data_IF_151969091598
#
_entry.id   IF_151969091598
#
_cell.length_a   1.000
_cell.length_b   1.000
_cell.length_c   1.000
_cell.angle_alpha   90.00
_cell.angle_beta   90.00
_cell.angle_gamma   90.00
#
_symmetry.space_group_name_H-M   'P 1'
#
loop_
_entity.id
_entity.type
_entity.pdbx_description
1 polymer ?
#
# COMPACT_ATOMS: atom_id res chain seq x y z
N UNK A 1 -47.85 -3.95 10.17
CA UNK A 1 -48.20 -4.02 11.78
C UNK A 1 -48.44 -5.63 11.29
N UNK A 2 -47.62 -6.42 12.34
CA UNK A 2 -47.78 -7.95 12.61
C UNK A 2 -47.55 -7.50 13.87
N UNK A 3 -48.81 -8.21 14.52
CA UNK A 3 -48.98 -8.46 16.18
C UNK A 3 -48.32 -10.01 16.52
N UNK A 4 -47.49 -9.73 17.70
CA UNK A 4 -46.94 -10.97 17.97
C UNK A 4 -48.06 -11.64 18.41
N UNK A 5 -48.21 -13.18 18.51
CA UNK A 5 -48.69 -14.34 18.99
C UNK A 5 -48.14 -14.47 20.34
N UNK A 6 -48.56 -13.87 21.10
CA UNK A 6 -48.32 -15.20 22.49
C UNK A 6 -48.20 -16.34 22.77
N UNK A 7 -47.41 -17.45 22.09
CA UNK A 7 -47.60 -18.51 22.83
C UNK A 7 -46.28 -19.01 22.22
N UNK A 8 -45.26 -18.75 23.04
CA UNK A 8 -43.67 -18.90 23.27
C UNK A 8 -43.07 -19.97 24.09
N UNK A 9 -43.31 -21.28 23.40
CA UNK A 9 -42.36 -22.25 23.93
C UNK A 9 -41.19 -21.94 22.44
N UNK A 10 -39.94 -22.03 23.64
CA UNK A 10 -38.73 -21.89 22.82
C UNK A 10 -39.15 -23.64 21.60
N UNK A 11 -38.43 -23.14 20.65
CA UNK A 11 -38.39 -24.04 19.32
C UNK A 11 -37.53 -24.87 19.68
N UNK A 12 -37.31 -26.24 20.02
CA UNK A 12 -37.00 -27.31 19.92
C UNK A 12 -35.89 -27.34 18.80
N UNK A 13 -34.87 -26.90 19.18
CA UNK A 13 -33.82 -27.02 18.04
C UNK A 13 -33.93 -28.35 17.23
N UNK A 14 -33.75 -28.30 15.87
CA UNK A 14 -34.10 -29.31 15.12
C UNK A 14 -33.15 -30.75 15.52
N UNK A 15 -33.83 -31.76 15.76
CA UNK A 15 -32.63 -32.89 16.15
C UNK A 15 -32.11 -33.81 14.93
N UNK A 16 -31.28 -32.86 14.35
CA UNK A 16 -30.47 -33.15 13.33
C UNK A 16 -29.17 -33.40 13.42
N UNK A 17 -28.16 -34.11 12.86
CA UNK A 17 -26.75 -34.12 13.10
C UNK A 17 -26.27 -32.57 12.61
N UNK A 18 -25.47 -31.90 12.76
CA UNK A 18 -24.89 -30.79 12.70
C UNK A 18 -24.18 -31.42 11.50
N UNK A 19 -24.38 -31.19 10.12
CA UNK A 19 -23.79 -31.35 8.88
C UNK A 19 -23.14 -30.18 8.57
N UNK A 20 -23.16 -29.00 9.51
CA UNK A 20 -22.19 -28.20 8.83
C UNK A 20 -20.80 -28.08 10.27
N UNK A 21 -20.62 -28.70 11.04
CA UNK A 21 -19.72 -28.79 12.06
C UNK A 21 -18.52 -29.05 11.04
N UNK A 22 -17.89 -29.94 10.87
CA UNK A 22 -16.94 -30.57 10.16
C UNK A 22 -16.67 -28.89 8.86
N UNK A 23 -17.50 -28.68 8.15
CA UNK A 23 -16.97 -27.24 7.12
C UNK A 23 -16.58 -26.30 7.92
N UNK A 24 -17.62 -26.03 9.07
CA UNK A 24 -16.72 -24.98 9.88
C UNK A 24 -15.60 -25.07 10.61
N UNK A 25 -15.00 -26.23 11.21
CA UNK A 25 -13.69 -26.59 11.48
C UNK A 25 -12.69 -26.88 10.07
N UNK A 26 -12.89 -27.07 9.05
CA UNK A 26 -12.37 -26.76 7.89
C UNK A 26 -12.33 -25.51 7.32
N UNK A 27 -12.95 -24.28 8.01
CA UNK A 27 -12.66 -23.29 7.28
C UNK A 27 -11.19 -22.41 8.99
N UNK A 28 -11.81 -22.74 9.69
CA UNK A 28 -11.49 -22.30 11.12
C UNK A 28 -10.02 -23.23 10.78
N UNK A 29 -9.58 -24.48 10.33
CA UNK A 29 -8.20 -24.54 10.37
C UNK A 29 -7.56 -24.09 9.23
N UNK A 30 -8.23 -23.43 8.16
CA UNK A 30 -7.30 -22.60 6.74
C UNK A 30 -7.10 -21.35 7.46
N UNK A 31 -7.84 -20.83 8.24
CA UNK A 31 -7.78 -19.09 8.87
C UNK A 31 -6.68 -19.28 9.62
N UNK A 32 -6.89 -20.57 10.48
CA UNK A 32 -5.46 -20.40 11.80
C UNK A 32 -4.33 -20.93 10.87
N UNK A 33 -4.37 -21.81 9.78
CA UNK A 33 -3.11 -21.79 8.98
C UNK A 33 -2.33 -20.83 8.34
N UNK A 34 -3.51 -19.67 8.03
CA UNK A 34 -2.53 -18.74 7.05
C UNK A 34 -2.29 -17.91 8.07
N UNK A 35 -2.58 -17.67 9.41
CA UNK A 35 -2.13 -16.49 10.31
C UNK A 35 -0.96 -17.30 11.46
N UNK A 36 -1.22 -18.72 11.64
CA UNK A 36 0.28 -18.66 11.93
C UNK A 36 1.67 -19.14 11.11
N UNK A 37 1.42 -18.96 9.61
CA UNK A 37 2.92 -18.64 8.70
C UNK A 37 3.24 -17.29 9.11
N UNK A 38 2.57 -16.25 9.83
CA UNK A 38 2.92 -14.73 9.77
C UNK A 38 3.24 -14.49 10.81
N UNK A 39 2.80 -15.76 11.98
CA UNK A 39 2.96 -15.09 13.59
C UNK A 39 4.54 -14.57 14.03
N UNK A 40 4.48 -13.87 15.01
CA UNK A 40 5.70 -13.77 15.34
C UNK A 40 6.65 -14.38 15.81
N UNK A 41 6.34 -16.03 16.37
CA UNK A 41 6.83 -17.13 16.28
C UNK A 41 7.36 -17.95 15.22
N UNK A 42 6.85 -17.71 13.67
CA UNK A 42 7.27 -18.24 12.52
C UNK A 42 8.69 -18.88 12.34
N UNK A 43 8.76 -20.07 11.89
CA UNK A 43 9.70 -20.74 10.97
C UNK A 43 9.72 -20.76 10.01
N UNK A 44 8.80 -20.31 9.48
CA UNK A 44 9.00 -20.36 7.61
C UNK A 44 9.82 -19.55 7.09
N UNK A 45 10.58 -20.09 6.44
CA UNK A 45 12.15 -19.74 5.87
C UNK A 45 11.87 -18.19 4.95
N UNK A 46 10.80 -17.68 4.61
CA UNK A 46 10.37 -16.60 4.40
C UNK A 46 10.50 -15.75 5.14
N UNK A 47 9.39 -15.84 6.07
CA UNK A 47 9.38 -14.95 7.51
C UNK A 47 10.47 -14.97 7.98
N UNK A 48 11.50 -15.87 8.43
CA UNK A 48 12.98 -15.54 8.83
C UNK A 48 13.39 -14.47 8.16
N UNK A 49 13.42 -14.72 6.83
CA UNK A 49 14.55 -13.91 5.95
C UNK A 49 13.90 -12.58 6.18
N UNK A 50 12.81 -12.48 6.42
CA UNK A 50 11.85 -11.15 5.50
C UNK A 50 12.44 -10.18 7.33
N UNK A 51 12.41 -11.33 8.94
CA UNK A 51 13.10 -10.31 9.90
C UNK A 51 14.31 -10.29 9.86
N UNK A 52 15.38 -11.16 9.49
CA UNK A 52 16.41 -11.02 8.87
C UNK A 52 17.18 -9.44 8.59
N UNK A 53 15.97 -9.59 7.69
CA UNK A 53 15.98 -7.65 6.73
C UNK A 53 15.64 -6.43 7.41
N UNK A 54 15.11 -6.63 8.98
CA UNK A 54 14.52 -5.89 9.77
C UNK A 54 13.45 -4.95 8.56
N UNK A 55 12.58 -6.15 8.51
CA UNK A 55 11.81 -5.59 7.95
C UNK A 55 9.85 -6.56 8.70
N UNK A 56 9.10 -5.59 8.37
CA UNK A 56 7.79 -6.38 9.01
C UNK A 56 7.37 -7.22 8.09
N UNK A 57 6.49 -8.27 8.69
CA UNK A 57 5.44 -8.79 8.22
C UNK A 57 4.46 -8.53 7.44
N UNK A 58 3.48 -8.39 6.30
CA UNK A 58 2.19 -8.05 5.89
C UNK A 58 1.07 -7.63 6.97
N UNK A 59 1.09 -9.00 7.96
CA UNK A 59 0.37 -8.54 8.89
C UNK A 59 0.74 -7.51 10.02
N UNK A 60 2.09 -7.66 10.39
CA UNK A 60 2.41 -6.90 11.80
C UNK A 60 2.20 -5.19 10.95
N UNK A 61 2.52 -4.96 9.25
CA UNK A 61 2.09 -3.82 9.14
C UNK A 61 0.83 -3.08 9.21
N UNK A 62 -0.08 -4.06 8.79
CA UNK A 62 -1.49 -4.13 9.19
C UNK A 62 -2.00 -3.26 10.23
N UNK A 63 -1.26 -4.50 11.26
CA UNK A 63 -1.78 -4.11 12.55
C UNK A 63 -1.26 -2.48 12.92
N UNK A 64 -0.18 -2.55 12.49
CA UNK A 64 0.98 -0.97 12.65
C UNK A 64 -0.25 0.19 12.09
N UNK A 65 -0.49 -0.51 10.98
CA UNK A 65 -1.36 1.36 10.19
C UNK A 65 -2.57 1.30 11.05
N UNK A 66 -3.30 0.16 11.68
CA UNK A 66 -4.61 0.18 11.85
C UNK A 66 -5.39 0.51 12.93
N UNK A 67 -6.36 1.09 13.14
CA UNK A 67 -6.52 1.10 14.82
C UNK A 67 -6.79 -0.14 15.39
N UNK A 68 -6.53 -0.47 16.69
CA UNK A 68 -6.59 -1.69 17.37
C UNK A 68 -7.79 -2.89 17.15
N UNK A 69 -7.92 -4.24 17.00
CA UNK A 69 -8.99 -4.55 16.92
C UNK A 69 -9.82 -4.01 15.12
N UNK A 70 -9.37 -2.98 15.07
CA UNK A 70 -10.72 -2.70 13.67
C UNK A 70 -10.95 -3.85 12.23
N UNK A 71 -9.14 -3.88 12.13
CA UNK A 71 -8.86 -5.06 10.62
C UNK A 71 -9.84 -6.08 10.76
N UNK A 72 -11.00 -6.13 9.47
CA UNK A 72 -11.74 -7.17 8.87
C UNK A 72 -10.81 -7.81 7.78
N UNK A 73 -10.54 -8.67 7.82
CA UNK A 73 -9.58 -9.41 6.47
C UNK A 73 -11.04 -10.12 5.34
N UNK A 74 -10.78 -9.39 4.54
CA UNK A 74 -11.56 -10.03 3.04
C UNK A 74 -10.30 -10.96 2.37
N UNK A 75 -11.39 -12.57 2.43
CA UNK A 75 -10.67 -14.06 1.55
C UNK A 75 -9.52 -14.22 2.47
N UNK A 76 -9.94 -14.55 4.03
CA UNK A 76 -8.94 -15.14 4.58
C UNK A 76 -8.04 -16.70 4.11
N UNK A 77 -9.47 -17.13 3.93
CA UNK A 77 -9.48 -18.33 3.41
C UNK A 77 -8.64 -18.46 1.78
N UNK A 78 -8.80 -17.47 1.06
CA UNK A 78 -8.14 -17.57 -0.44
C UNK A 78 -6.76 -18.13 -0.21
N UNK A 79 -6.94 -19.52 -0.93
CA UNK A 79 -5.55 -19.60 -1.44
C UNK A 79 -5.17 -21.55 -1.78
N UNK A 80 -4.28 -21.90 -1.56
CA UNK A 80 -4.26 -23.36 -2.36
C UNK A 80 -4.00 -24.04 -1.13
N UNK A 81 -5.09 -25.28 -0.68
CA UNK A 81 -4.99 -26.27 -0.15
C UNK A 81 -5.12 -27.75 -0.20
N UNK A 82 -4.35 -28.85 -0.11
CA UNK A 82 -3.91 -29.95 -0.48
C UNK A 82 -4.52 -30.50 0.84
N UNK A 83 -5.26 -31.90 0.25
CA UNK A 83 -5.67 -33.03 1.56
C UNK A 83 -5.15 -34.40 0.88
N UNK A 84 -5.35 -34.94 1.95
CA UNK A 84 -4.81 -36.49 2.43
C UNK A 84 -6.06 -37.33 1.46
N UNK A 85 -5.58 -38.69 1.39
CA UNK A 85 -6.79 -39.41 1.07
C UNK A 85 -7.63 -39.79 1.68
N UNK A 86 -8.01 -39.43 3.07
CA UNK A 86 -8.77 -39.46 3.57
C UNK A 86 -9.57 -37.76 3.89
N UNK A 87 -9.32 -37.13 2.84
CA UNK A 87 -10.03 -36.18 3.06
C UNK A 87 -10.07 -34.71 3.59
N UNK A 88 -8.65 -34.94 4.96
CA UNK A 88 -8.03 -34.21 5.71
C UNK A 88 -7.04 -33.16 5.05
N UNK A 89 -7.01 -31.79 5.75
CA UNK A 89 -6.55 -30.45 4.90
C UNK A 89 -4.56 -30.85 5.58
N UNK A 90 -4.18 -31.40 4.37
CA UNK A 90 -2.63 -32.06 4.33
C UNK A 90 -1.64 -30.52 4.42
N UNK A 91 -1.92 -29.62 3.63
CA UNK A 91 -1.23 -28.30 3.39
C UNK A 91 -2.11 -26.97 2.93
N UNK A 92 -2.11 -26.25 3.39
CA UNK A 92 -2.44 -24.66 2.92
C UNK A 92 -1.39 -23.81 2.82
N UNK A 93 -1.60 -22.90 1.49
CA UNK A 93 -0.36 -21.84 1.16
C UNK A 93 -1.94 -20.60 0.84
N UNK A 94 -1.37 -19.94 1.90
CA UNK A 94 -2.56 -18.63 1.67
C UNK A 94 -2.19 -17.71 0.40
N UNK A 95 -3.46 -16.87 -0.59
CA UNK A 95 -2.45 -15.96 -0.80
C UNK A 95 -1.40 -15.07 -0.83
N UNK A 96 -0.68 -14.75 -1.68
CA UNK A 96 0.19 -13.76 -1.47
C UNK A 96 0.22 -12.30 -1.09
N UNK A 97 -0.76 -11.79 -0.53
CA UNK A 97 -1.81 -10.58 0.17
C UNK A 97 -2.35 -10.95 1.16
N UNK A 98 -2.51 -10.02 1.87
CA UNK A 98 -3.80 -10.17 2.72
C UNK A 98 -4.35 -8.45 2.77
N UNK A 99 -5.50 -8.67 2.82
CA UNK A 99 -5.95 -7.32 2.78
C UNK A 99 -7.40 -7.03 3.13
N UNK A 100 -8.36 -6.12 3.67
CA UNK A 100 -9.58 -6.29 4.08
C UNK A 100 -9.90 -4.38 4.33
N UNK A 101 -10.87 -4.46 5.24
CA UNK A 101 -11.33 -3.29 5.85
C UNK A 101 -10.63 -2.97 7.17
N UNK A 102 -10.24 -1.84 7.77
CA UNK A 102 -10.21 -1.11 8.90
C UNK A 102 -10.52 0.62 9.47
N UNK A 103 -10.19 0.83 10.62
CA UNK A 103 -10.20 2.27 10.61
C UNK A 103 -8.93 2.99 10.81
N UNK A 104 -8.68 3.75 10.58
CA UNK A 104 -7.67 4.75 10.50
C UNK A 104 -7.65 6.22 11.32
N UNK A 105 -7.85 6.32 12.51
CA UNK A 105 -8.22 7.53 13.50
C UNK A 105 -9.62 7.51 12.92
N UNK A 106 -10.78 6.56 13.58
CA UNK A 106 -11.75 6.06 13.10
C UNK A 106 -12.27 6.26 11.79
N UNK A 107 -11.38 6.18 10.66
CA UNK A 107 -12.10 6.62 9.72
C UNK A 107 -11.75 5.43 8.66
N UNK A 108 -12.81 4.36 8.28
CA UNK A 108 -13.38 3.48 7.49
C UNK A 108 -12.34 3.44 6.27
N UNK A 109 -11.37 2.95 6.22
CA UNK A 109 -10.02 2.23 4.96
C UNK A 109 -10.15 0.89 4.74
N UNK A 110 -9.78 0.85 3.30
CA UNK A 110 -9.35 -0.42 2.51
C UNK A 110 -7.97 -0.68 2.72
N UNK A 111 -7.37 -1.72 2.98
CA UNK A 111 -5.84 -1.71 2.96
C UNK A 111 -5.45 -3.32 2.61
N UNK A 112 -4.43 -3.18 1.81
CA UNK A 112 -3.88 -4.28 0.53
C UNK A 112 -2.27 -4.52 1.01
N UNK A 113 -2.14 -5.31 1.83
CA UNK A 113 -0.82 -5.55 1.85
C UNK A 113 -0.47 -7.18 1.44
N UNK A 114 1.46 -6.48 0.46
CA UNK A 114 2.02 -7.72 -0.17
C UNK A 114 2.58 -8.38 0.63
N UNK A 115 2.49 -9.95 0.93
CA UNK A 115 3.15 -10.75 1.31
C UNK A 115 4.33 -11.57 0.57
N UNK A 116 5.59 -10.07 0.51
CA UNK A 116 7.01 -10.85 0.01
C UNK A 116 7.12 -12.44 0.33
N UNK A 117 7.06 -12.64 1.51
CA UNK A 117 7.63 -13.70 2.14
C UNK A 117 7.45 -15.00 1.61
N UNK A 118 5.81 -14.76 0.72
CA UNK A 118 5.16 -15.80 -0.33
C UNK A 118 5.55 -15.81 -1.65
N UNK A 119 6.55 -16.12 -1.94
CA UNK A 119 7.15 -16.27 -3.71
C UNK A 119 7.78 -14.73 -4.42
N UNK A 120 7.87 -13.97 -3.30
CA UNK A 120 8.19 -12.49 -3.75
C UNK A 120 7.01 -11.95 -4.33
N UNK A 121 5.92 -11.84 -3.69
CA UNK A 121 4.44 -11.35 -4.24
C UNK A 121 4.75 -11.87 -5.86
N UNK A 122 4.94 -12.62 -6.02
CA UNK A 122 4.64 -13.24 -7.68
C UNK A 122 3.24 -14.00 -7.99
N UNK A 123 2.76 -13.22 -9.54
CA UNK A 123 1.28 -14.26 -10.05
C UNK A 123 1.13 -15.60 -9.49
N UNK A 124 2.38 -16.71 -9.44
CA UNK A 124 2.07 -17.90 -8.78
C UNK A 124 1.76 -18.19 -7.57
N UNK A 125 1.66 -17.07 -6.55
CA UNK A 125 0.74 -17.18 -5.79
C UNK A 125 0.05 -16.36 -5.15
N UNK A 126 -0.70 -15.47 -5.99
CA UNK A 126 -1.11 -14.61 -5.87
C UNK A 126 -2.72 -15.44 -6.44
N UNK A 127 -4.09 -14.66 -5.56
CA UNK A 127 -5.40 -14.63 -6.14
C UNK A 127 -5.85 -13.29 -6.38
N UNK A 128 -5.66 -13.32 -7.99
CA UNK A 128 -5.90 -12.16 -8.33
C UNK A 128 -7.66 -11.47 -8.30
N UNK A 129 -8.65 -12.43 -7.89
CA UNK A 129 -9.76 -12.05 -7.32
C UNK A 129 -9.87 -10.64 -6.34
N UNK A 130 -8.69 -11.40 -5.62
CA UNK A 130 -8.93 -10.90 -3.68
C UNK A 130 -8.55 -9.22 -3.84
N UNK A 131 -7.20 -8.96 -4.70
CA UNK A 131 -7.02 -7.78 -5.16
C UNK A 131 -7.95 -6.56 -5.79
N UNK A 132 -8.32 -7.20 -7.02
CA UNK A 132 -9.75 -6.91 -7.50
C UNK A 132 -10.89 -6.61 -7.04
N UNK A 133 -11.05 -7.19 -5.61
CA UNK A 133 -12.36 -7.38 -4.96
C UNK A 133 -12.00 -5.63 -4.13
N UNK A 134 -10.94 -5.79 -3.78
CA UNK A 134 -10.68 -4.89 -2.67
C UNK A 134 -10.67 -3.78 -3.04
N UNK A 135 -9.85 -3.38 -4.50
CA UNK A 135 -9.42 -2.35 -5.37
C UNK A 135 -11.62 -1.32 -5.67
N UNK A 136 -12.55 -2.52 -6.07
CA UNK A 136 -14.10 -1.93 -6.37
C UNK A 136 -14.48 -1.53 -4.91
N UNK A 137 -14.30 -3.02 -3.73
CA UNK A 137 -15.04 -2.05 -2.93
C UNK A 137 -14.73 -1.05 -2.12
N UNK A 138 -13.76 -0.42 -2.63
CA UNK A 138 -13.34 1.05 -2.11
C UNK A 138 -13.76 1.77 -2.59
N UNK A 139 -14.02 1.68 -3.88
CA UNK A 139 -14.68 2.88 -4.70
C UNK A 139 -16.49 2.54 -4.72
N UNK A 140 -16.67 1.66 -4.18
CA UNK A 140 -18.23 0.98 -3.88
C UNK A 140 -19.12 1.75 -2.39
N UNK A 141 -17.45 1.50 -1.66
CA UNK A 141 -17.88 2.15 -0.10
C UNK A 141 -17.75 3.35 -0.12
N UNK A 142 -16.56 4.07 -0.63
CA UNK A 142 -16.15 5.19 -0.71
C UNK A 142 -15.02 5.40 0.39
N UNK A 143 -14.09 4.57 0.51
CA UNK A 143 -12.97 4.57 1.67
C UNK A 143 -12.25 5.04 0.90
N UNK A 144 -11.02 5.56 1.45
CA UNK A 144 -9.52 5.53 0.90
C UNK A 144 -8.84 4.10 0.79
N UNK A 145 -7.90 4.36 0.07
CA UNK A 145 -7.42 2.96 -0.38
C UNK A 145 -5.80 2.97 -0.10
N UNK A 146 -5.39 2.09 1.05
CA UNK A 146 -3.81 2.24 1.19
C UNK A 146 -3.35 0.78 1.07
N UNK A 147 -2.06 0.83 -0.07
CA UNK A 147 -1.44 -0.27 -0.48
C UNK A 147 0.01 -0.34 0.19
N UNK A 148 0.12 -1.58 0.80
CA UNK A 148 1.47 -2.07 1.41
C UNK A 148 2.25 -2.94 1.09
N UNK A 149 3.20 -2.16 -0.20
CA UNK A 149 3.76 -2.53 -1.22
C UNK A 149 5.50 -3.21 -0.89
N UNK A 150 5.28 -4.70 -1.34
CA UNK A 150 6.86 -5.14 -1.33
C UNK A 150 6.95 -6.54 -1.79
N UNK A 151 7.10 -6.52 -3.20
CA UNK A 151 7.40 -7.38 -4.37
C UNK A 151 6.74 -6.65 -5.87
N UNK A 152 6.11 -8.00 -6.35
CA UNK A 152 5.76 -7.83 -7.42
C UNK A 152 4.03 -7.50 -7.83
N UNK A 153 3.54 -7.59 -6.51
CA UNK A 153 1.80 -7.12 -6.47
C UNK A 153 1.27 -7.99 -7.82
N UNK A 154 1.64 -9.14 -7.63
CA UNK A 154 0.56 -10.47 -8.45
C UNK A 154 1.17 -10.12 -9.81
N UNK A 155 2.41 -9.45 -10.20
CA UNK A 155 3.12 -9.39 -11.48
C UNK A 155 3.71 -11.33 -11.96
N UNK A 156 3.96 -10.97 -12.87
CA UNK A 156 4.96 -11.97 -13.48
C UNK A 156 6.39 -12.83 -12.81
N UNK A 157 6.92 -13.67 -12.78
CA UNK A 157 7.72 -14.04 -12.31
C UNK A 157 9.12 -14.47 -13.43
N UNK A 158 10.30 -13.82 -13.43
CA UNK A 158 11.55 -14.20 -14.35
C UNK A 158 11.21 -15.72 -14.44
N UNK A 159 11.37 -16.52 -13.17
CA UNK A 159 11.51 -17.67 -13.37
C UNK A 159 10.02 -19.04 -14.22
N UNK A 160 9.16 -18.24 -14.18
CA UNK A 160 8.12 -18.76 -14.79
C UNK A 160 8.04 -18.48 -16.53
N UNK A 161 9.33 -17.43 -16.70
CA UNK A 161 9.59 -17.10 -18.13
C UNK A 161 10.53 -17.66 -18.74
N UNK A 162 11.65 -18.56 -18.03
CA UNK A 162 12.34 -19.05 -18.67
C UNK A 162 12.47 -20.25 -19.02
N UNK A 163 12.64 -20.62 -20.38
CA UNK A 163 12.30 -22.04 -20.54
C UNK A 163 13.05 -23.31 -19.69
N UNK A 164 12.32 -23.98 -19.33
CA UNK A 164 13.19 -25.26 -18.50
C UNK A 164 13.76 -25.94 -19.14
N UNK A 165 15.23 -26.03 -19.16
CA UNK A 165 15.79 -26.52 -19.86
C UNK A 165 15.69 -28.25 -20.22
N UNK A 166 14.52 -28.99 -20.99
CA UNK A 166 14.26 -30.01 -21.01
C UNK A 166 15.80 -30.91 -20.65
N UNK A 167 15.90 -31.72 -19.48
CA UNK A 167 16.82 -32.47 -19.47
C UNK A 167 16.66 -33.79 -20.11
N UNK A 168 17.53 -33.76 -21.23
CA UNK A 168 17.55 -34.85 -22.02
C UNK A 168 18.20 -36.25 -21.39
N UNK A 169 17.40 -36.65 -20.45
CA UNK A 169 17.73 -37.75 -20.02
C UNK A 169 16.63 -38.98 -19.55
N UNK A 170 17.18 -40.14 -20.84
CA UNK A 170 16.14 -41.56 -20.09
C UNK A 170 16.25 -41.56 -18.75
N UNK A 171 14.65 -41.78 -18.33
CA UNK A 171 14.79 -41.89 -17.08
C UNK A 171 13.05 -42.43 -17.43
N UNK A 172 12.83 -44.06 -16.87
CA UNK A 172 11.34 -44.30 -16.91
C UNK A 172 10.46 -43.76 -16.44
N UNK A 173 9.24 -43.18 -17.00
CA UNK A 173 8.19 -42.81 -16.44
C UNK A 173 7.85 -43.42 -15.20
N UNK A 174 8.05 -43.15 -13.89
CA UNK A 174 7.57 -43.08 -12.62
C UNK A 174 6.04 -42.70 -12.83
N UNK A 175 5.21 -44.03 -12.77
CA UNK A 175 3.96 -44.26 -12.67
C UNK A 175 3.45 -43.20 -11.51
N UNK A 176 2.68 -41.74 -11.73
CA UNK A 176 1.49 -41.41 -11.35
C UNK A 176 0.70 -41.80 -10.61
N UNK A 177 1.17 -42.15 -9.31
CA UNK A 177 -0.23 -42.42 -8.09
C UNK A 177 -0.85 -41.32 -8.54
N UNK A 178 -2.41 -41.45 -8.51
CA UNK A 178 -2.84 -40.05 -8.65
C UNK A 178 -3.59 -38.89 -7.12
N UNK A 179 -2.14 -38.59 -6.93
CA UNK A 179 -2.38 -37.49 -5.87
C UNK A 179 -1.82 -36.38 -6.97
N UNK A 180 -3.04 -35.55 -6.93
CA UNK A 180 -2.97 -34.26 -7.34
C UNK A 180 -1.91 -33.31 -6.67
N UNK A 181 -0.78 -33.39 -7.22
CA UNK A 181 0.22 -32.87 -6.44
C UNK A 181 -0.60 -30.80 -6.86
N UNK A 182 -0.46 -30.63 -5.97
CA UNK A 182 -0.69 -28.99 -6.11
C UNK A 182 -0.08 -28.43 -6.61
N UNK A 183 -0.44 -28.67 -8.04
CA UNK A 183 0.47 -27.64 -8.87
C UNK A 183 0.84 -26.26 -8.72
N UNK A 184 2.03 -25.52 -9.02
CA UNK A 184 2.30 -24.34 -9.39
C UNK A 184 1.22 -24.19 -10.21
N UNK A 185 0.29 -23.19 -9.99
CA UNK A 185 -0.49 -22.42 -10.91
C UNK A 185 0.35 -21.92 -11.89
N UNK A 186 -0.02 -22.90 -13.14
CA UNK A 186 0.47 -22.48 -14.52
C UNK A 186 -0.24 -21.66 -14.94
N UNK A 187 -0.28 -19.84 -15.25
CA UNK A 187 -0.28 -19.10 -16.12
C UNK A 187 -0.37 -19.66 -17.43
N UNK A 188 -1.35 -20.20 -17.95
CA UNK A 188 -1.52 -21.22 -18.87
C UNK A 188 -2.22 -19.88 -20.14
N UNK A 189 -1.48 -19.06 -20.18
CA UNK A 189 -2.04 -17.63 -20.70
C UNK A 189 -1.25 -18.13 -22.07
N UNK A 190 -2.03 -18.67 -23.27
CA UNK A 190 -1.39 -18.83 -24.31
C UNK A 190 -1.38 -16.82 -24.48
N UNK A 191 -0.10 -16.72 -25.17
CA UNK A 191 0.72 -15.94 -25.96
C UNK A 191 -0.26 -15.02 -26.84
N UNK A 192 -1.20 -14.64 -26.13
CA UNK A 192 -1.90 -13.34 -26.29
C UNK A 192 -1.44 -12.18 -26.38
N UNK A 193 -1.16 -11.20 -27.51
CA UNK A 193 -0.90 -9.67 -27.33
C UNK A 193 -2.05 -9.22 -26.63
N UNK A 194 -1.89 -8.45 -26.07
CA UNK A 194 -2.94 -7.89 -25.32
C UNK A 194 -2.84 -6.21 -25.41
N UNK A 195 -4.60 -6.15 -25.33
CA UNK A 195 -4.28 -4.08 -25.71
C UNK A 195 -4.13 -3.82 -24.03
N UNK A 196 -3.20 -2.46 -23.58
CA UNK A 196 -3.00 -1.99 -22.79
C UNK A 196 -3.89 -1.82 -21.66
N UNK A 197 -5.45 -1.85 -21.96
CA UNK A 197 -6.42 -1.82 -21.06
C UNK A 197 -6.94 -2.70 -20.11
N UNK A 198 -5.72 -4.26 -20.61
CA UNK A 198 -6.01 -5.50 -19.74
C UNK A 198 -5.33 -5.10 -18.06
N UNK A 199 -4.65 -4.03 -17.65
CA UNK A 199 -4.26 -3.91 -16.41
C UNK A 199 -5.19 -3.19 -15.90
N UNK A 200 -6.47 -3.49 -16.17
CA UNK A 200 -7.72 -2.96 -14.58
C UNK A 200 -7.40 -1.06 -14.99
N UNK A 201 -6.82 -0.74 -15.78
CA UNK A 201 -6.57 0.84 -16.24
C UNK A 201 -8.10 1.60 -15.86
N UNK A 202 -8.75 1.45 -16.29
CA UNK A 202 -10.31 2.17 -15.96
C UNK A 202 -11.05 1.89 -14.70
N UNK A 203 -11.03 0.72 -13.68
CA UNK A 203 -11.27 1.04 -12.74
C UNK A 203 -9.99 1.68 -11.74
N UNK A 204 -8.66 1.16 -12.25
CA UNK A 204 -7.69 2.78 -11.31
C UNK A 204 -7.45 3.77 -11.63
N UNK A 205 -8.29 4.69 -12.62
CA UNK A 205 -8.60 5.47 -12.86
C UNK A 205 -9.76 5.70 -12.31
N UNK A 206 -11.08 5.39 -12.44
CA UNK A 206 -11.78 5.51 -11.56
C UNK A 206 -12.09 5.82 -9.81
N UNK A 207 -10.68 4.76 -8.85
CA UNK A 207 -10.16 4.92 -8.24
C UNK A 207 -10.28 6.37 -7.51
N UNK A 208 -9.14 6.44 -8.29
CA UNK A 208 -8.09 7.82 -8.46
C UNK A 208 -9.01 9.21 -8.29
N UNK A 209 -9.76 8.97 -8.93
CA UNK A 209 -10.64 9.84 -9.20
C UNK A 209 -12.09 10.17 -8.02
N UNK A 210 -12.07 9.07 -6.98
CA UNK A 210 -13.49 8.88 -6.05
C UNK A 210 -12.40 8.79 -4.93
N UNK A 211 -11.44 8.19 -4.37
CA UNK A 211 -11.08 8.17 -2.83
C UNK A 211 -9.04 8.54 -3.03
N UNK A 212 -9.01 8.51 -1.59
CA UNK A 212 -7.78 9.34 -1.76
C UNK A 212 -7.21 7.69 -1.86
N UNK A 213 -5.66 7.21 -2.48
CA UNK A 213 -4.72 6.53 -2.85
C UNK A 213 -3.67 6.65 -2.25
N UNK A 214 -3.49 5.88 -1.54
CA UNK A 214 -1.41 6.00 -0.91
C UNK A 214 -1.20 4.61 -0.89
N UNK A 215 -0.15 4.80 -1.64
CA UNK A 215 1.29 3.79 -1.68
C UNK A 215 2.30 3.63 -0.70
N UNK A 216 2.63 2.79 0.34
CA UNK A 216 3.76 2.62 1.07
C UNK A 216 4.76 1.45 0.09
N UNK A 217 6.43 2.27 0.05
CA UNK A 217 7.04 1.13 -0.87
C UNK A 217 8.35 0.55 0.61
N UNK A 218 7.95 -0.70 0.89
CA UNK A 218 8.21 -0.89 2.46
C UNK A 218 9.12 -1.86 1.76
N UNK A 219 9.38 -2.84 0.31
CA UNK A 219 10.60 -3.37 0.32
C UNK A 219 10.74 -3.03 -1.01
N UNK A 220 11.29 -4.00 -1.80
CA UNK A 220 11.73 -3.89 -3.16
C UNK A 220 10.49 -4.12 -4.05
N UNK A 221 10.28 -3.03 -4.52
CA UNK A 221 8.50 -3.13 -5.43
C UNK A 221 9.07 -3.25 -7.12
N UNK A 222 8.55 -4.54 -7.48
CA UNK A 222 9.30 -4.23 -9.11
C UNK A 222 7.99 -4.79 -9.89
N UNK A 223 7.97 -4.50 -11.27
CA UNK A 223 6.97 -4.74 -12.17
C UNK A 223 5.71 -3.90 -12.29
N UNK A 224 4.43 -5.35 -11.64
CA UNK A 224 3.17 -4.72 -11.54
C UNK A 224 3.10 -3.57 -10.58
N UNK A 225 3.85 -4.03 -9.09
CA UNK A 225 4.29 -3.20 -8.51
C UNK A 225 4.60 -1.98 -8.57
N UNK A 226 5.41 -1.58 -9.45
CA UNK A 226 6.07 -0.50 -9.80
C UNK A 226 4.72 0.35 -10.22
N UNK A 227 4.04 -0.46 -11.29
CA UNK A 227 3.03 0.88 -11.71
C UNK A 227 2.11 0.89 -10.84
N UNK A 228 1.55 0.07 -9.83
CA UNK A 228 0.61 0.49 -8.75
C UNK A 228 1.14 1.39 -7.78
N UNK A 229 2.51 1.51 -7.46
CA UNK A 229 3.46 2.36 -6.68
C UNK A 229 3.22 3.99 -6.82
N UNK A 230 3.13 4.04 -8.67
CA UNK A 230 3.39 5.57 -9.40
C UNK A 230 1.66 5.80 -9.51
N UNK A 231 0.67 4.89 -9.63
CA UNK A 231 -0.46 5.15 -9.46
C UNK A 231 -1.71 5.45 -8.07
N UNK A 232 -1.18 6.27 -7.54
CA UNK A 232 -1.50 7.02 -5.97
C UNK A 232 -1.74 8.54 -5.76
N UNK A 233 -2.33 8.76 -4.84
CA UNK A 233 -2.45 10.90 -4.35
C UNK A 233 -1.12 11.20 -3.68
N UNK A 234 -0.56 9.81 -2.85
CA UNK A 234 0.25 9.92 -2.08
C UNK A 234 1.47 8.90 -2.25
N UNK A 235 2.73 8.77 -2.09
CA UNK A 235 3.97 8.04 -2.40
C UNK A 235 4.43 8.33 -1.17
N UNK A 236 5.20 7.09 -0.35
CA UNK A 236 6.16 7.27 0.90
C UNK A 236 6.87 5.87 0.46
N UNK A 237 8.64 6.25 0.54
CA UNK A 237 9.76 4.92 0.37
C UNK A 237 10.23 5.36 1.96
N UNK A 238 10.33 4.00 2.50
CA UNK A 238 11.30 3.56 3.26
C UNK A 238 12.75 3.66 2.89
N UNK A 239 13.89 4.33 3.64
CA UNK A 239 14.52 4.09 3.23
C UNK A 239 15.60 3.39 3.33
N UNK A 240 16.52 2.84 2.48
CA UNK A 240 17.82 1.51 2.73
C UNK A 240 16.94 -0.17 2.70
N UNK A 241 15.52 0.02 2.70
CA UNK A 241 14.61 -1.09 2.83
C UNK A 241 13.76 -1.20 1.35
N UNK A 242 13.18 -0.01 1.13
CA UNK A 242 12.46 0.21 -0.37
C UNK A 242 13.51 0.68 -1.39
N UNK A 243 13.03 -0.49 -2.59
CA UNK A 243 13.48 0.19 -3.87
C UNK A 243 12.09 0.03 -4.72
N UNK A 244 12.17 0.76 -6.08
CA UNK A 244 11.43 1.10 -7.31
C UNK A 244 12.05 0.55 -8.78
N UNK A 245 11.72 -0.69 -8.92
CA UNK A 245 12.28 -0.23 -10.65
C UNK A 245 10.65 -1.67 -11.28
N UNK A 246 10.90 -1.55 -13.13
CA UNK A 246 10.17 -2.10 -13.64
C UNK A 246 10.36 -3.51 -13.72
N UNK A 247 12.05 -4.23 -13.89
CA UNK A 247 12.62 -5.30 -13.46
C UNK A 247 13.86 -5.03 -12.42
N UNK A 248 13.77 -6.23 -12.11
CA UNK A 248 15.20 -6.15 -10.95
C UNK A 248 16.63 -6.54 -11.69
N UNK A 249 17.56 -6.44 -10.87
CA UNK A 249 18.74 -6.54 -11.18
C UNK A 249 19.21 -7.83 -12.39
N UNK A 250 18.63 -8.70 -12.01
CA UNK A 250 19.52 -10.36 -12.68
C UNK A 250 18.91 -9.80 -14.19
N UNK A 251 18.19 -9.61 -14.60
CA UNK A 251 17.17 -8.75 -15.99
C UNK A 251 18.28 -7.71 -16.38
N UNK A 252 18.17 -6.76 -15.80
CA UNK A 252 19.00 -5.62 -16.39
C UNK A 252 20.10 -5.66 -16.45
N UNK A 253 20.95 -6.27 -15.10
CA UNK A 253 22.47 -6.71 -15.91
C UNK A 253 22.47 -7.37 -16.75
N UNK A 254 22.02 -8.37 -17.16
CA UNK A 254 22.15 -9.52 -18.33
C UNK A 254 21.38 -8.62 -19.91
N UNK A 255 20.68 -7.90 -19.96
CA UNK A 255 20.39 -6.61 -20.88
C UNK A 255 21.22 -5.62 -21.01
N UNK A 256 22.11 -5.21 -20.28
CA UNK A 256 22.87 -3.84 -19.98
C UNK A 256 24.22 -4.45 -19.83
N UNK A 257 25.02 -6.05 -19.89
CA UNK A 257 26.03 -6.29 -19.75
C UNK A 257 26.97 -5.95 -18.90
N UNK A 258 26.62 -5.64 -18.17
CA UNK A 258 26.54 -5.19 -16.83
C UNK A 258 26.13 -5.48 -15.47
N UNK A 259 26.82 -5.68 -14.34
CA UNK A 259 26.13 -5.92 -12.83
C UNK A 259 25.91 -4.55 -12.30
N UNK A 260 24.51 -4.93 -11.81
CA UNK A 260 23.88 -3.46 -11.27
C UNK A 260 23.26 -3.64 -10.01
N UNK A 261 22.83 -2.79 -9.01
CA UNK A 261 22.51 -3.31 -7.64
C UNK A 261 20.86 -2.72 -7.87
N UNK A 262 20.35 -3.21 -6.55
CA UNK A 262 18.64 -2.46 -6.43
C UNK A 262 19.15 -1.19 -6.33
N UNK A 263 19.99 -0.61 -5.70
CA UNK A 263 20.11 0.73 -5.36
C UNK A 263 20.41 1.58 -6.74
N UNK A 264 21.11 1.22 -7.22
CA UNK A 264 21.27 1.72 -8.64
C UNK A 264 20.45 1.43 -9.38
N UNK A 265 19.32 0.81 -9.44
CA UNK A 265 18.26 0.83 -10.20
C UNK A 265 17.17 1.61 -9.39
N UNK A 266 17.16 1.90 -8.39
CA UNK A 266 15.75 2.41 -7.66
C UNK A 266 15.92 2.96 -6.16
N UNK A 267 16.40 3.32 -5.79
CA UNK A 267 16.63 3.41 -4.52
C UNK A 267 15.63 5.07 -4.34
N UNK A 268 15.42 5.81 -3.25
CA UNK A 268 15.00 6.67 -2.87
C UNK A 268 15.98 7.76 -3.35
N UNK A 269 17.33 8.00 -3.65
CA UNK A 269 17.95 9.11 -4.34
C UNK A 269 17.78 9.17 -5.73
N UNK A 270 16.68 8.02 -6.44
CA UNK A 270 16.42 8.14 -7.61
C UNK A 270 15.49 8.68 -7.30
N UNK A 271 13.85 8.23 -6.93
CA UNK A 271 12.68 8.06 -7.23
C UNK A 271 11.92 9.04 -6.44
N UNK A 272 12.65 9.89 -4.71
CA UNK A 272 12.26 10.55 -3.78
C UNK A 272 12.78 12.09 -4.47
N UNK A 273 13.44 11.44 -5.57
CA UNK A 273 14.35 13.18 -6.18
C UNK A 273 13.83 13.39 -7.98
N UNK A 274 13.02 12.54 -8.59
CA UNK A 274 12.21 12.72 -9.44
C UNK A 274 10.80 12.65 -9.71
N UNK A 275 10.43 12.44 -8.67
CA UNK A 275 8.84 12.81 -7.97
C UNK A 275 8.03 11.95 -8.65
N UNK A 276 8.80 10.52 -9.02
CA UNK A 276 8.06 9.11 -8.68
C UNK A 276 7.18 8.86 -7.47
N UNK A 277 8.56 9.73 -6.35
CA UNK A 277 7.84 8.92 -4.97
C UNK A 277 7.82 10.09 -4.05
N UNK A 278 6.54 10.55 -3.32
CA UNK A 278 6.83 12.02 -2.76
C UNK A 278 7.73 11.97 -1.24
N UNK A 279 7.84 11.19 -0.92
CA UNK A 279 8.49 11.45 0.54
C UNK A 279 8.98 9.96 0.89
N UNK A 280 10.27 10.46 1.64
CA UNK A 280 11.05 9.68 2.38
C UNK A 280 10.77 9.55 3.90
N UNK A 281 10.92 8.42 4.46
CA UNK A 281 10.86 7.24 5.23
C UNK A 281 12.12 7.24 6.27
N UNK A 282 12.07 7.07 7.40
CA UNK A 282 13.49 6.46 7.93
C UNK A 282 13.14 4.85 8.34
N UNK A 283 11.99 4.84 8.62
CA UNK A 283 11.67 3.61 9.35
C UNK A 283 9.82 2.94 8.48
N UNK A 284 9.66 2.23 8.54
CA UNK A 284 8.24 1.88 8.05
C UNK A 284 7.20 2.68 9.77
N UNK A 285 7.68 2.77 10.86
CA UNK A 285 6.56 3.64 11.06
C UNK A 285 6.47 5.13 11.65
N UNK A 286 7.63 5.64 10.60
CA UNK A 286 7.69 6.87 10.05
C UNK A 286 6.92 7.19 8.87
N UNK A 287 6.85 5.61 7.85
CA UNK A 287 5.85 6.06 6.98
C UNK A 287 4.49 5.67 7.24
N UNK A 288 4.09 4.90 8.26
CA UNK A 288 2.40 4.76 8.72
C UNK A 288 2.40 5.96 9.05
N UNK A 289 3.15 6.78 10.21
CA UNK A 289 2.93 8.13 10.34
C UNK A 289 2.63 8.84 9.29
N UNK A 290 3.19 9.07 8.55
CA UNK A 290 3.56 9.83 7.33
C UNK A 290 1.78 9.77 6.73
N UNK A 291 1.37 8.56 6.20
CA UNK A 291 0.65 8.26 5.62
C UNK A 291 -0.55 8.68 6.65
N UNK A 292 -1.17 8.36 7.78
CA UNK A 292 -1.92 8.88 8.90
C UNK A 292 -2.43 10.30 8.51
N UNK A 293 -1.25 10.86 8.44
CA UNK A 293 -0.67 12.30 8.78
C UNK A 293 -1.43 12.71 6.95
N UNK A 294 -1.47 12.28 6.03
CA UNK A 294 -1.78 12.66 4.78
C UNK A 294 -3.13 12.89 4.57
N UNK A 295 -3.66 11.55 5.07
CA UNK A 295 -5.50 11.09 5.15
C UNK A 295 -5.88 11.87 6.11
N UNK A 296 -5.48 12.58 7.28
CA UNK A 296 -5.83 13.37 8.04
C UNK A 296 -6.64 15.00 7.57
N UNK A 297 -5.94 15.38 6.17
CA UNK A 297 -6.34 16.71 5.88
C UNK A 297 -7.55 16.24 4.48
N UNK A 298 -7.56 15.18 4.12
CA UNK A 298 -8.05 14.81 2.88
C UNK A 298 -9.92 13.89 3.30
N UNK A 299 -10.58 14.12 2.17
CA UNK A 299 -11.85 13.39 2.74
C UNK A 299 -11.74 12.03 2.69
N UNK A 300 -13.02 11.00 3.17
CA UNK A 300 -12.85 10.02 2.56
C UNK A 300 -13.50 9.41 0.93
N UNK A 301 -13.88 10.63 0.52
CA UNK A 301 -13.89 10.75 -0.80
C UNK A 301 -14.31 11.91 -1.59
N UNK A 302 -14.19 12.17 -2.94
CA UNK A 302 -14.89 13.48 -3.39
C UNK A 302 -16.30 14.26 -3.04
N UNK A 303 -17.21 12.45 -2.78
CA UNK A 303 -18.26 12.95 -2.35
C UNK A 303 -18.85 13.26 -0.55
N UNK A 304 -17.30 13.71 -0.16
CA UNK A 304 -16.89 14.13 1.49
C UNK A 304 -16.66 15.56 1.88
N UNK A 305 -16.64 16.71 2.80
CA UNK A 305 -15.55 17.37 3.35
C UNK A 305 -14.57 16.66 3.82
N UNK A 306 -13.84 17.74 4.08
CA UNK A 306 -12.40 17.10 4.82
C UNK A 306 -12.79 17.54 6.50
N UNK A 307 -12.21 16.75 6.67
CA UNK A 307 -12.69 17.08 8.57
C UNK A 307 -11.67 18.55 9.38
N UNK A 308 -12.76 19.31 9.72
CA UNK A 308 -12.26 20.09 10.29
C UNK A 308 -12.52 19.95 11.93
N UNK A 309 -10.63 20.31 12.63
CA UNK A 309 -10.35 19.61 13.73
C UNK A 309 -10.63 21.33 14.36
N UNK A 310 -11.36 21.01 15.90
CA UNK A 310 -11.86 21.98 16.83
C UNK A 310 -10.47 22.61 17.17
N UNK A 311 -10.65 23.75 17.24
CA UNK A 311 -9.71 24.72 18.02
C UNK A 311 -9.50 24.21 19.63
N UNK A 312 -7.90 24.67 19.59
CA UNK A 312 -7.82 24.58 21.48
C UNK A 312 -7.08 25.36 21.92
N UNK A 313 -7.04 25.70 23.01
CA UNK A 313 -6.76 26.79 23.75
C UNK A 313 -5.41 26.69 23.62
N UNK A 314 -4.35 25.57 23.49
CA UNK A 314 -2.83 25.84 23.07
C UNK A 314 -2.60 26.64 22.22
N UNK A 315 -3.77 26.52 20.97
CA UNK A 315 -3.40 27.15 19.86
C UNK A 315 -4.78 28.02 19.20
N UNK A 316 -4.42 29.29 19.84
CA UNK A 316 -5.94 30.12 19.68
C UNK A 316 -5.49 30.60 17.94
N UNK A 317 -6.95 31.00 17.01
CA UNK A 317 -7.08 31.26 16.08
C UNK A 317 -6.95 32.64 15.60
N UNK A 318 -6.24 33.22 16.95
CA UNK A 318 -5.64 34.84 16.83
C UNK A 318 -4.43 35.01 17.61
N UNK A 319 -3.50 33.88 17.24
CA UNK A 319 -2.52 33.99 17.46
C UNK A 319 -1.37 34.84 16.51
N UNK A 320 -0.70 35.44 17.56
CA UNK A 320 0.50 36.34 16.94
C UNK A 320 1.50 36.36 17.08
N UNK A 321 2.58 35.37 16.44
CA UNK A 321 3.95 35.04 17.06
C UNK A 321 4.60 36.54 16.29
N UNK A 322 5.07 37.17 16.92
CA UNK A 322 6.65 38.18 17.04
C UNK A 322 7.03 38.27 15.85
N UNK A 323 7.39 36.94 15.81
CA UNK A 323 9.11 36.73 14.93
C UNK A 323 8.35 36.95 13.45
N UNK A 324 6.92 36.99 13.40
CA UNK A 324 6.58 37.21 11.98
C UNK A 324 6.91 38.63 11.29
N UNK A 325 7.45 39.71 12.31
CA UNK A 325 7.45 40.86 12.08
C UNK A 325 9.16 41.01 11.66
N UNK A 326 9.94 39.75 11.88
CA UNK A 326 11.14 39.89 11.53
C UNK A 326 11.50 38.38 10.45
N UNK A 327 11.22 37.82 10.28
CA UNK A 327 11.07 36.31 9.55
C UNK A 327 11.29 36.65 7.89
N UNK A 328 10.92 37.41 7.47
CA UNK A 328 10.88 38.17 5.99
C UNK A 328 12.02 39.45 5.95
N UNK A 329 13.62 39.65 5.37
CA UNK A 329 14.15 40.41 6.05
C UNK A 329 13.43 41.59 4.83
N UNK A 330 13.77 43.24 5.70
CA UNK A 330 13.78 44.38 4.09
C UNK A 330 14.30 43.91 3.32
N UNK A 331 15.45 43.41 3.72
CA UNK A 331 16.60 43.63 1.96
C UNK A 331 16.51 42.71 1.23
N UNK A 332 15.55 42.63 0.05
CA UNK A 332 14.96 41.82 -0.60
C UNK A 332 16.24 40.79 -1.55
N UNK A 333 17.48 41.23 -0.90
CA UNK A 333 18.35 40.30 -1.28
C UNK A 333 18.78 39.23 -0.24
N UNK A 334 18.11 38.80 0.95
CA UNK A 334 18.19 37.83 1.52
C UNK A 334 17.14 37.13 1.59
N UNK A 335 17.94 36.13 1.64
CA UNK A 335 16.28 34.81 1.77
C UNK A 335 16.30 34.59 3.31
N UNK A 336 14.90 33.89 2.97
CA UNK A 336 14.50 33.44 4.36
C UNK A 336 13.76 31.97 4.23
N UNK A 337 13.55 31.70 5.45
CA UNK A 337 12.67 30.19 5.63
C UNK A 337 11.62 30.41 5.30
N UNK A 338 10.94 29.65 4.56
CA UNK A 338 9.48 30.27 3.74
C UNK A 338 8.73 28.70 4.69
N UNK A 339 9.77 27.49 5.45
CA UNK A 339 8.94 26.50 6.33
C UNK A 339 8.33 27.43 7.44
N UNK A 340 9.55 28.04 7.86
CA UNK A 340 9.32 28.55 9.27
C UNK A 340 8.34 29.61 9.59
N UNK A 341 7.39 30.54 8.62
CA UNK A 341 6.78 31.22 8.17
C UNK A 341 5.76 30.25 7.93
N UNK A 342 5.92 29.52 7.42
CA UNK A 342 4.20 28.72 7.07
C UNK A 342 3.91 27.86 8.41
N UNK A 343 5.00 27.76 9.18
CA UNK A 343 4.85 27.28 10.45
C UNK A 343 3.82 28.56 11.76
N UNK A 344 4.73 29.30 11.72
CA UNK A 344 4.45 30.89 11.99
C UNK A 344 2.46 31.44 11.75
N UNK A 345 2.07 30.79 10.41
CA UNK A 345 1.22 31.39 10.18
C UNK A 345 -0.18 30.15 10.04
N UNK A 346 0.07 28.94 9.92
CA UNK A 346 -0.72 27.99 9.89
C UNK A 346 -0.70 27.36 11.76
N UNK A 347 -2.12 26.27 11.93
CA UNK A 347 -1.86 26.07 13.42
C UNK A 347 -0.88 25.26 13.73
N UNK A 348 -0.22 25.21 14.44
CA UNK A 348 1.10 24.62 15.25
C UNK A 348 1.31 22.91 14.83
N UNK A 349 2.36 22.61 14.65
CA UNK A 349 2.63 21.52 13.77
C UNK A 349 2.11 20.96 12.88
N UNK A 350 1.21 21.57 12.20
CA UNK A 350 0.43 21.53 11.29
C UNK A 350 0.99 20.81 9.51
N UNK A 351 1.87 21.65 9.55
CA UNK A 351 2.22 21.48 8.21
C UNK A 351 3.30 19.96 7.99
N UNK A 352 2.48 19.69 6.82
CA UNK A 352 2.63 18.72 6.29
C UNK A 352 3.67 18.42 4.58
N UNK A 353 4.92 18.80 4.79
CA UNK A 353 5.08 18.87 3.11
C UNK A 353 5.01 17.90 2.20
N UNK A 354 5.06 17.52 1.31
CA UNK A 354 5.05 16.74 -0.04
C UNK A 354 6.40 16.97 -0.96
N UNK A 355 7.09 15.66 -1.23
CA UNK A 355 7.86 16.14 -1.94
C UNK A 355 9.15 16.95 -1.96
N UNK A 356 9.75 17.01 -0.44
CA UNK A 356 10.54 17.91 -0.32
C UNK A 356 12.12 17.92 -1.12
N UNK A 357 12.05 16.41 -1.58
CA UNK A 357 13.49 16.27 -2.37
C UNK A 357 13.16 16.05 -3.70
N UNK A 358 12.12 16.64 -3.72
CA UNK A 358 11.87 16.81 -5.75
C UNK A 358 11.20 18.22 -6.04
N UNK A 359 11.73 18.79 -7.20
CA UNK A 359 11.13 20.03 -7.73
C UNK A 359 11.18 21.22 -5.73
N UNK A 360 12.82 20.96 -5.50
CA UNK A 360 12.58 21.96 -3.97
C UNK A 360 12.85 23.75 -4.04
N UNK A 361 12.71 24.16 -5.63
CA UNK A 361 12.61 25.31 -5.57
C UNK A 361 11.21 25.88 -5.44
N UNK A 362 10.37 24.99 -4.78
CA UNK A 362 8.74 25.22 -4.98
C UNK A 362 8.36 24.02 -3.52
N UNK A 363 7.69 24.76 -2.24
CA UNK A 363 7.31 23.59 -1.14
C UNK A 363 6.29 23.69 -1.10
N UNK A 364 5.61 22.40 -1.27
CA UNK A 364 3.93 22.35 -1.06
C UNK A 364 3.94 21.76 -0.72
N UNK A 365 2.54 21.08 0.33
CA UNK A 365 1.90 20.41 0.78
C UNK A 365 0.64 20.84 1.82
N UNK A 366 -0.04 20.14 2.45
CA UNK A 366 -0.92 20.62 3.83
C UNK A 366 -0.64 20.92 4.99
N UNK A 367 -1.48 22.14 5.40
CA UNK A 367 -1.74 22.70 6.65
C UNK A 367 -3.00 22.75 7.25
N UNK A 368 -3.14 22.96 8.47
CA UNK A 368 -4.58 23.75 8.79
C UNK A 368 -4.40 25.57 9.59
N UNK A 369 -5.51 25.97 9.16
CA UNK A 369 -6.04 27.59 9.45
C UNK A 369 -7.39 27.35 10.41
N UNK A 370 -7.08 27.42 11.70
CA UNK A 370 -8.46 27.34 12.71
C UNK A 370 -9.08 25.54 12.70
N UNK A 371 -7.93 24.74 12.33
CA UNK A 371 -8.38 23.09 12.20
C UNK A 371 -9.09 23.00 10.70
N UNK A 372 -9.05 23.89 9.88
CA UNK A 372 -9.51 23.99 8.31
C UNK A 372 -8.06 23.13 7.49
N UNK A 373 -8.56 22.13 7.03
CA UNK A 373 -7.04 21.81 5.81
C UNK A 373 -7.20 22.56 4.94
N UNK A 374 -5.73 22.99 4.58
CA UNK A 374 -5.73 23.63 3.11
C UNK A 374 -4.01 23.11 2.58
N UNK A 375 -4.38 23.50 1.00
CA UNK A 375 -3.20 23.29 0.36
C UNK A 375 -2.53 24.43 0.81
N UNK A 376 -0.99 23.85 0.57
CA UNK A 376 0.15 25.58 0.73
C UNK A 376 0.70 25.20 -0.76
N UNK A 377 1.24 26.32 -0.69
CA UNK A 377 2.47 26.49 -2.38
C UNK A 377 3.32 27.80 -1.98
N UNK A 378 4.16 27.41 -1.61
CA UNK A 378 5.11 28.65 -1.82
C UNK A 378 6.59 28.36 -2.11
N UNK A 379 7.48 29.09 -2.77
CA UNK A 379 8.78 29.98 -3.17
C UNK A 379 9.66 29.26 -1.80
N UNK A 380 11.00 28.10 -2.35
CA UNK A 380 12.00 28.59 -1.48
C UNK A 380 13.29 29.33 -1.40
N UNK A 381 13.32 30.90 -1.38
CA UNK A 381 14.35 31.57 -1.30
C UNK A 381 15.78 31.08 -1.36
N UNK A 382 15.64 29.90 -0.30
CA UNK A 382 17.26 29.66 0.25
C UNK A 382 17.71 28.70 -1.04
N UNK A 383 16.60 28.55 -1.83
CA UNK A 383 16.79 27.14 -3.34
C UNK A 383 17.97 27.75 -4.43
N UNK A 384 18.67 27.09 -4.72
CA UNK A 384 19.90 27.60 -5.53
C UNK A 384 19.59 28.59 -6.86
N UNK A 385 18.17 28.96 -6.81
CA UNK A 385 18.09 29.39 -8.02
C UNK A 385 17.15 30.77 -7.35
N UNK A 386 16.86 30.71 -5.98
CA UNK A 386 16.35 31.89 -5.36
C UNK A 386 14.70 31.51 -5.29
N UNK A 387 14.23 30.62 -6.00
CA UNK A 387 12.72 29.74 -5.38
C UNK A 387 12.51 30.07 -7.15
N UNK A 388 12.82 30.52 -8.18
CA UNK A 388 12.55 30.40 -9.10
C UNK A 388 12.03 29.23 -9.87
N UNK A 389 11.01 29.36 -10.42
CA UNK A 389 10.01 27.68 -10.88
C UNK A 389 10.93 27.36 -11.82
N UNK A 390 11.69 26.23 -11.76
CA UNK A 390 11.89 24.40 -12.64
C UNK A 390 10.96 24.03 -13.22
N UNK A 391 11.18 23.41 -14.07
CA UNK A 391 10.42 22.70 -14.51
C UNK A 391 9.94 21.13 -13.41
N UNK A 392 10.47 20.76 -12.44
CA UNK A 392 10.32 19.71 -11.60
C UNK A 392 9.25 20.38 -10.77
N UNK A 393 9.75 21.82 -10.71
CA UNK A 393 8.80 22.81 -9.55
C UNK A 393 7.36 23.13 -9.93
N UNK A 394 7.19 23.29 -11.29
CA UNK A 394 5.95 23.62 -12.21
C UNK A 394 5.19 22.14 -11.99
N UNK A 395 5.53 21.13 -12.32
CA UNK A 395 5.04 19.52 -12.33
C UNK A 395 5.00 19.09 -10.95
N UNK A 396 5.94 19.19 -10.02
CA UNK A 396 5.06 19.62 -8.40
C UNK A 396 4.02 20.10 -8.13
N UNK A 397 4.20 21.57 -8.41
CA UNK A 397 3.01 22.32 -8.20
C UNK A 397 1.62 22.10 -9.12
N UNK A 398 1.41 21.31 -10.20
CA UNK A 398 0.72 21.22 -10.98
C UNK A 398 0.01 19.73 -9.69
N UNK A 399 0.78 19.16 -9.84
CA UNK A 399 0.18 18.09 -9.05
C UNK A 399 -0.34 18.22 -7.87
N UNK A 400 0.38 19.17 -7.10
CA UNK A 400 -0.69 19.41 -5.68
C UNK A 400 -1.69 20.36 -6.05
N UNK A 401 -2.20 21.13 -7.15
CA UNK A 401 -3.07 21.84 -7.30
C UNK A 401 -4.33 20.76 -7.68
N UNK A 402 -3.65 19.52 -8.54
CA UNK A 402 -4.59 18.77 -9.00
C UNK A 402 -5.34 18.32 -7.69
N UNK A 403 -4.50 17.78 -7.15
CA UNK A 403 -4.77 17.00 -5.46
C UNK A 403 -5.74 17.63 -4.76
N UNK A 404 -5.38 19.07 -4.73
CA UNK A 404 -5.87 19.81 -4.29
C UNK A 404 -7.73 20.52 -4.53
N UNK A 405 -7.88 20.00 -6.02
CA UNK A 405 -8.83 20.27 -6.41
C UNK A 405 -10.13 19.05 -6.73
N UNK A 406 -9.43 18.28 -6.69
CA UNK A 406 -9.93 16.65 -6.25
C UNK A 406 -10.56 16.83 -5.33
N UNK A 407 -9.70 16.97 -4.27
CA UNK A 407 -10.52 16.44 -2.70
C UNK A 407 -10.91 17.76 -1.20
#
# INVERSE_FOLDING_TARGET
>A
VITPSEDGAPAQAPSGENTWGPMLDEVATLERLAHERLSPGSSDPGVVRQRNRNKLTCRERIDLLLDDGSFREVGSIAGFASYNEYGDIDAFTPANMVGGHGLIDERPTIVCADDFTSRGGHSDGAIGAKSTFLDRLSIELQMPSIRLLDGSSGGGSVASMVPKKKETGDSPAKESSGAIKAGRPRVSGGGGSFLPGHLGSSMYAKQLATVPVVNMLLGSVVGLGAAKAVLGHFSVMVRDTAQLFVAGPPVVSHAMGYEVTKEDLGDWRIHCRNGSVDNLAESEEEAVAMTRRFLSYLPTSVYHSPTVLAPTTADPADRRDEELFTIVPRNRTTTFDIRRAIALLADKDSFFEIGALWGSDQVVGFARFNGHPVGIVASDSRHINGGALTADGCDKLTRHLDLCDLF
#
